data_IF_073961138013
#
_entry.id   IF_073961138013
#
_cell.length_a   1.000
_cell.length_b   1.000
_cell.length_c   1.000
_cell.angle_alpha   90.00
_cell.angle_beta   90.00
_cell.angle_gamma   90.00
#
_symmetry.space_group_name_H-M   'P 1'
#
loop_
_entity.id
_entity.type
_entity.pdbx_description
1 polymer ?
#
# COMPACT_ATOMS: atom_id res chain seq x y z
N UNK A 1 27.09 -17.84 23.28
CA UNK A 1 25.97 -17.32 22.04
C UNK A 1 24.87 -18.38 22.66
N UNK A 2 23.29 -18.22 23.23
CA UNK A 2 22.87 -18.32 24.24
C UNK A 2 21.57 -19.76 23.34
N UNK A 3 21.80 -20.69 22.99
CA UNK A 3 21.03 -21.96 21.86
C UNK A 3 19.88 -21.82 22.41
N UNK A 4 19.10 -20.72 21.95
CA UNK A 4 18.06 -21.10 22.19
C UNK A 4 17.26 -22.45 21.50
N UNK A 5 16.23 -22.49 22.44
CA UNK A 5 15.74 -24.08 22.16
C UNK A 5 14.92 -24.10 20.53
N UNK A 6 14.70 -25.08 19.88
CA UNK A 6 14.71 -25.02 18.47
C UNK A 6 13.28 -24.91 18.51
N UNK A 7 12.46 -25.56 19.48
CA UNK A 7 11.24 -24.35 19.49
C UNK A 7 10.77 -23.62 19.01
N UNK A 8 11.68 -22.49 19.76
CA UNK A 8 11.61 -21.11 19.61
C UNK A 8 11.87 -19.97 18.35
N UNK A 9 13.00 -21.00 18.10
CA UNK A 9 13.41 -20.37 16.37
C UNK A 9 12.42 -21.01 15.51
N UNK A 10 11.85 -22.09 15.66
CA UNK A 10 10.71 -22.98 14.81
C UNK A 10 9.40 -22.15 14.61
N UNK A 11 9.09 -21.72 15.75
CA UNK A 11 7.82 -20.36 16.26
C UNK A 11 8.41 -18.67 15.30
N UNK A 12 9.21 -18.40 15.35
CA UNK A 12 9.89 -17.46 15.41
C UNK A 12 10.07 -17.04 13.42
N UNK A 13 10.41 -18.18 13.01
CA UNK A 13 10.08 -18.65 11.31
C UNK A 13 8.48 -18.62 10.79
N UNK A 14 7.35 -19.18 11.55
CA UNK A 14 6.72 -19.33 11.53
C UNK A 14 5.77 -17.90 11.34
N UNK A 15 5.90 -17.09 12.50
CA UNK A 15 6.12 -15.68 12.47
C UNK A 15 5.99 -14.36 10.94
N UNK A 16 7.37 -14.55 10.98
CA UNK A 16 7.48 -14.40 9.74
C UNK A 16 7.26 -14.79 8.38
N UNK A 17 6.77 -15.69 8.24
CA UNK A 17 5.94 -16.26 7.12
C UNK A 17 4.19 -16.02 7.20
N UNK A 18 3.95 -15.74 8.39
CA UNK A 18 2.58 -15.19 8.68
C UNK A 18 2.66 -13.99 8.08
N UNK A 19 3.18 -13.09 8.40
CA UNK A 19 3.56 -11.60 8.80
C UNK A 19 3.46 -10.90 7.11
N UNK A 20 4.28 -12.16 6.17
CA UNK A 20 4.65 -12.05 5.01
C UNK A 20 3.48 -12.47 4.41
N UNK A 21 2.63 -13.34 4.15
CA UNK A 21 1.27 -13.74 3.98
C UNK A 21 0.09 -12.63 4.22
N UNK A 22 0.39 -11.78 5.43
CA UNK A 22 -0.87 -11.01 5.87
C UNK A 22 0.05 -9.89 4.90
N UNK A 23 1.18 -9.45 4.83
CA UNK A 23 1.39 -8.34 4.28
C UNK A 23 1.47 -8.42 2.30
N UNK A 24 1.24 -9.48 2.03
CA UNK A 24 0.94 -10.02 0.62
C UNK A 24 -0.52 -9.57 0.77
N UNK A 25 -1.56 -10.23 1.83
CA UNK A 25 -2.98 -9.74 1.38
C UNK A 25 -3.28 -8.30 1.30
N UNK A 26 -2.37 -7.61 2.38
CA UNK A 26 -2.28 -6.60 2.71
C UNK A 26 -2.25 -5.62 1.27
N UNK A 27 -1.19 -6.11 0.76
CA UNK A 27 -1.39 -5.42 -1.05
C UNK A 27 -2.22 -5.77 -1.91
N UNK A 28 -2.97 -6.16 -1.63
CA UNK A 28 -4.55 -6.65 -2.85
C UNK A 28 -5.43 -5.77 -1.66
N UNK A 29 -5.86 -5.78 -0.44
CA UNK A 29 -6.65 -4.87 0.51
C UNK A 29 -6.56 -3.33 0.56
N UNK A 30 -6.82 -2.40 -0.15
CA UNK A 30 -6.91 -0.91 0.19
C UNK A 30 -6.49 -0.67 1.50
N UNK A 31 -5.98 0.34 2.00
CA UNK A 31 -5.64 1.04 2.91
C UNK A 31 -4.63 -0.01 3.83
N UNK A 32 -4.45 -0.75 3.38
CA UNK A 32 -3.08 -1.85 4.34
C UNK A 32 -1.90 -1.63 3.45
N UNK A 33 -0.64 -0.94 4.20
CA UNK A 33 0.53 -0.86 3.54
C UNK A 33 1.32 -2.00 3.75
N UNK A 34 0.21 -3.11 2.98
CA UNK A 34 0.74 -5.14 2.44
C UNK A 34 2.65 -4.83 2.67
N UNK A 35 2.76 -3.61 1.16
CA UNK A 35 4.45 -3.72 1.25
C UNK A 35 5.12 -3.25 1.89
N UNK A 36 4.99 -2.48 2.92
CA UNK A 36 5.39 -2.16 4.40
C UNK A 36 5.75 -3.25 5.15
N UNK A 37 4.52 -4.36 5.03
CA UNK A 37 4.57 -5.34 6.22
C UNK A 37 5.29 -6.67 5.96
N UNK A 38 5.21 -6.60 4.16
CA UNK A 38 6.44 -7.60 3.84
C UNK A 38 7.86 -6.94 4.00
N UNK A 39 8.07 -6.23 3.79
CA UNK A 39 9.64 -5.46 4.03
C UNK A 39 10.03 -5.55 5.55
N UNK A 40 8.86 -5.05 6.55
CA UNK A 40 9.13 -5.34 7.46
C UNK A 40 9.49 -6.67 8.13
N UNK A 41 8.94 -7.24 7.70
CA UNK A 41 9.27 -9.14 8.26
C UNK A 41 10.19 -10.02 7.30
N UNK A 42 10.60 -9.17 6.62
CA UNK A 42 11.84 -9.74 6.03
C UNK A 42 13.29 -8.97 6.51
N UNK A 43 12.62 -7.94 7.33
CA UNK A 43 14.06 -7.18 8.19
C UNK A 43 14.25 -7.20 9.18
N UNK A 44 12.92 -8.35 10.08
CA UNK A 44 13.02 -8.64 11.46
C UNK A 44 13.72 -10.18 11.11
N UNK A 45 13.32 -11.03 9.92
CA UNK A 45 14.18 -12.12 9.82
C UNK A 45 15.69 -11.80 9.45
N UNK A 46 15.93 -10.82 8.81
CA UNK A 46 17.59 -10.85 8.77
C UNK A 46 18.09 -10.12 10.16
N UNK A 47 17.44 -9.34 10.49
CA UNK A 47 18.31 -8.82 11.65
C UNK A 47 18.13 -10.62 13.11
N UNK A 48 17.43 -11.34 13.16
CA UNK A 48 17.27 -12.18 13.49
C UNK A 48 18.46 -13.38 13.22
N UNK A 49 18.63 -13.82 12.05
CA UNK A 49 19.42 -14.27 11.30
C UNK A 49 21.09 -13.51 11.05
N UNK A 50 21.15 -12.42 11.41
CA UNK A 50 22.31 -12.22 11.34
C UNK A 50 22.91 -11.52 9.84
N UNK A 51 21.85 -11.84 8.77
CA UNK A 51 22.02 -11.73 7.65
C UNK A 51 22.97 -12.93 6.93
N UNK A 52 22.91 -13.79 7.36
CA UNK A 52 23.85 -14.80 6.55
C UNK A 52 23.04 -15.67 5.58
N UNK A 53 21.80 -15.93 5.51
CA UNK A 53 20.81 -16.87 4.70
C UNK A 53 20.60 -15.51 3.67
N UNK A 54 19.91 -14.29 4.33
CA UNK A 54 19.51 -13.25 3.70
C UNK A 54 21.01 -12.69 3.80
N UNK A 55 21.63 -11.96 2.85
CA UNK A 55 22.61 -11.15 2.74
C UNK A 55 22.51 -9.38 2.36
N UNK A 56 23.18 -8.72 2.69
CA UNK A 56 22.80 -7.85 2.60
C UNK A 56 22.27 -7.02 1.38
N UNK A 57 23.57 -7.79 0.09
CA UNK A 57 22.79 -6.84 -1.47
C UNK A 57 21.38 -7.37 -1.52
N UNK A 58 20.69 -8.69 -1.41
CA UNK A 58 19.58 -9.49 -1.68
C UNK A 58 18.65 -8.24 -0.72
N UNK A 59 18.52 -7.87 0.89
CA UNK A 59 17.80 -6.84 1.12
C UNK A 59 18.23 -5.50 0.81
N UNK A 60 19.12 -5.00 0.54
CA UNK A 60 19.09 -3.82 0.13
C UNK A 60 18.12 -3.44 -1.32
N UNK A 61 18.64 -4.74 -2.53
CA UNK A 61 17.56 -4.91 -3.49
C UNK A 61 16.00 -4.62 -2.80
N UNK A 62 15.19 -5.94 -2.11
CA UNK A 62 14.14 -5.92 -1.71
C UNK A 62 13.67 -4.31 -1.25
N UNK A 63 14.65 -3.50 -0.57
CA UNK A 63 14.13 -2.52 0.01
C UNK A 63 14.22 -1.33 -0.86
N UNK A 64 14.93 -1.38 -1.79
CA UNK A 64 14.67 -0.66 -3.25
C UNK A 64 13.11 -1.06 -3.89
N UNK A 65 12.68 -2.05 -4.04
CA UNK A 65 11.46 -2.64 -4.37
C UNK A 65 10.69 -2.24 -3.71
N UNK A 66 10.49 -2.67 -2.32
CA UNK A 66 9.79 -1.68 -1.49
C UNK A 66 9.08 -0.07 -1.46
N UNK A 67 10.51 0.07 -1.90
CA UNK A 67 10.37 1.60 -1.87
C UNK A 67 9.78 2.24 -2.82
N UNK A 68 10.50 1.78 -3.94
CA UNK A 68 9.66 1.99 -5.16
C UNK A 68 7.97 2.10 -5.37
N UNK A 69 7.70 0.58 -5.00
CA UNK A 69 6.14 -0.01 -5.18
C UNK A 69 5.25 0.44 -3.97
N UNK A 70 6.21 0.98 -2.55
CA UNK A 70 5.20 1.70 -1.65
C UNK A 70 5.26 3.33 -1.84
N UNK A 71 5.42 3.63 -2.76
CA UNK A 71 5.32 5.14 -3.00
C UNK A 71 5.09 5.52 -4.46
N UNK A 72 4.88 5.04 -5.13
CA UNK A 72 3.98 4.32 -6.37
C UNK A 72 2.75 5.06 -6.42
N UNK A 73 1.99 4.66 -5.43
CA UNK A 73 1.19 5.53 -5.21
C UNK A 73 0.42 7.09 -5.10
N UNK A 74 2.08 7.64 -4.80
CA UNK A 74 1.89 9.16 -4.67
C UNK A 74 2.29 9.75 -6.09
N UNK A 75 3.26 8.81 -6.54
CA UNK A 75 4.01 9.84 -7.90
C UNK A 75 2.91 9.04 -9.32
N UNK A 76 2.64 8.03 -9.08
CA UNK A 76 1.97 8.03 -11.06
C UNK A 76 0.80 8.31 -10.90
N UNK A 77 0.14 8.90 -9.76
CA UNK A 77 -1.06 9.44 -10.04
C UNK A 77 -0.83 10.80 -10.88
N UNK A 78 0.59 11.47 -10.20
CA UNK A 78 0.85 12.55 -10.32
C UNK A 78 0.97 13.11 -11.59
N UNK A 79 2.11 11.90 -12.35
CA UNK A 79 2.48 11.25 -13.90
C UNK A 79 1.34 11.31 -14.45
N UNK A 80 0.34 10.65 -14.07
CA UNK A 80 -1.13 10.68 -15.32
C UNK A 80 -2.05 11.90 -15.10
N UNK A 81 -2.07 12.49 -13.92
CA UNK A 81 -2.35 13.50 -14.32
C UNK A 81 -1.82 14.60 -14.88
N UNK A 82 -0.51 14.80 -15.07
CA UNK A 82 0.04 15.65 -16.35
C UNK A 82 -0.08 15.43 -17.36
N UNK A 83 -0.57 14.54 -18.12
CA UNK A 83 -0.70 13.34 -19.14
C UNK A 83 -2.01 14.26 -19.52
N UNK A 84 -3.13 14.07 -19.01
CA UNK A 84 -4.32 13.96 -19.02
C UNK A 84 -5.22 15.58 -18.87
N UNK A 85 -4.53 16.45 -18.72
CA UNK A 85 -4.76 17.59 -18.97
C UNK A 85 -5.70 18.15 -18.05
N UNK A 86 -5.81 17.38 -16.57
CA UNK A 86 -7.14 17.36 -15.88
C UNK A 86 -6.69 18.74 -14.61
N UNK A 87 -7.80 19.38 -14.70
CA UNK A 87 -8.16 20.56 -14.17
C UNK A 87 -7.56 20.40 -12.82
N UNK A 88 -6.85 22.21 -12.28
CA UNK A 88 -6.45 21.77 -10.77
C UNK A 88 -7.64 21.32 -9.35
N UNK A 89 -8.74 21.83 -9.91
CA UNK A 89 -9.82 21.68 -8.67
C UNK A 89 -10.19 19.67 -9.09
N UNK A 90 -9.92 19.44 -10.38
CA UNK A 90 -10.40 17.58 -10.57
C UNK A 90 -9.11 17.29 -10.00
N UNK A 91 -8.43 17.18 -9.70
CA UNK A 91 -6.86 16.73 -9.05
C UNK A 91 -7.21 16.39 -7.63
N UNK A 92 -7.73 17.60 -7.11
CA UNK A 92 -8.10 17.47 -5.45
C UNK A 92 -9.58 16.71 -5.05
N UNK A 93 -10.58 17.35 -6.05
CA UNK A 93 -12.08 16.67 -5.56
C UNK A 93 -11.70 15.44 -5.92
N UNK A 94 -11.12 14.61 -7.28
CA UNK A 94 -11.26 13.77 -7.49
C UNK A 94 -10.86 12.39 -6.15
N UNK A 95 -9.72 12.59 -5.85
CA UNK A 95 -9.64 11.79 -3.95
C UNK A 95 -10.11 12.05 -3.29
N UNK A 96 -10.95 13.30 -2.46
CA UNK A 96 -11.30 13.99 -2.00
C UNK A 96 -13.08 13.24 -1.84
N UNK A 97 -13.84 12.93 -3.27
CA UNK A 97 -14.67 12.52 -3.64
C UNK A 97 -14.41 10.84 -3.30
N UNK A 98 -13.16 10.16 -4.00
CA UNK A 98 -13.06 8.75 -3.25
C UNK A 98 -12.79 8.64 -1.91
N UNK A 99 -12.58 9.53 -1.01
CA UNK A 99 -12.61 9.23 0.47
C UNK A 99 -13.93 9.28 0.86
N UNK A 100 -14.78 10.36 0.43
CA UNK A 100 -16.42 10.32 1.14
C UNK A 100 -16.95 9.21 0.53
N UNK A 101 -16.71 8.72 -0.91
CA UNK A 101 -17.88 7.76 -1.02
C UNK A 101 -17.35 5.99 -0.79
N UNK A 102 -15.80 5.68 -0.04
CA UNK A 102 -15.40 4.98 0.03
C UNK A 102 -15.93 5.01 1.75
N UNK A 103 -16.24 5.90 2.30
CA UNK A 103 -16.88 5.77 3.58
C UNK A 103 -18.64 5.77 3.34
N UNK A 104 -18.94 6.31 2.62
CA UNK A 104 -20.54 5.96 2.31
C UNK A 104 -20.83 4.72 2.01
N UNK A 105 -20.08 4.15 0.80
CA UNK A 105 -19.97 2.86 0.24
C UNK A 105 -19.76 1.91 1.18
N UNK A 106 -18.91 1.82 2.20
CA UNK A 106 -19.28 1.30 2.96
C UNK A 106 -20.25 1.32 3.99
N UNK A 107 -20.95 1.99 4.68
CA UNK A 107 -22.22 2.32 5.21
C UNK A 107 -23.45 1.88 4.94
N UNK A 108 -23.27 1.98 3.55
CA UNK A 108 -24.24 1.82 2.74
C UNK A 108 -24.44 0.24 1.83
N UNK A 109 -23.16 -0.55 2.37
CA UNK A 109 -23.15 -1.94 2.48
C UNK A 109 -22.96 -2.32 0.63
N UNK A 110 -22.76 -1.52 0.10
CA UNK A 110 -22.45 -1.21 -1.50
C UNK A 110 -20.54 -1.72 -1.32
N UNK A 111 -19.98 -1.28 -0.16
CA UNK A 111 -18.70 -1.64 -0.10
C UNK A 111 -17.71 -0.61 -0.31
N UNK A 112 -16.77 -0.75 0.35
CA UNK A 112 -15.61 0.35 0.37
C UNK A 112 -15.13 1.18 -1.11
N UNK A 113 -14.62 -0.26 -2.08
CA UNK A 113 -13.98 0.16 -3.24
C UNK A 113 -15.30 0.56 -4.24
N UNK A 114 -16.49 -0.12 -4.47
CA UNK A 114 -17.43 0.61 -5.72
C UNK A 114 -17.55 2.09 -4.99
N UNK A 115 -17.93 2.52 -3.86
CA UNK A 115 -17.96 3.68 -3.23
C UNK A 115 -16.90 4.32 -3.70
N UNK A 116 -15.56 3.87 -2.91
CA UNK A 116 -14.86 5.15 -3.43
C UNK A 116 -14.70 4.95 -5.08
N UNK A 117 -14.74 4.14 -6.24
CA UNK A 117 -14.68 4.49 -7.63
C UNK A 117 -16.27 5.35 -8.14
N UNK A 118 -17.51 5.56 -7.44
CA UNK A 118 -17.98 6.42 -7.60
C UNK A 118 -18.07 7.62 -7.07
N UNK A 119 -17.07 8.11 -5.68
CA UNK A 119 -17.25 8.74 -5.42
C UNK A 119 -16.02 9.92 -6.11
N UNK A 120 -15.13 9.40 -6.72
CA UNK A 120 -14.09 9.48 -7.32
C UNK A 120 -14.34 10.20 -8.67
N UNK A 121 -15.24 9.88 -9.35
CA UNK A 121 -16.07 9.94 -10.58
C UNK A 121 -16.65 11.32 -10.56
N UNK A 122 -17.56 10.90 -9.72
CA UNK A 122 -18.11 12.18 -9.31
C UNK A 122 -17.58 13.35 -8.58
N UNK A 123 -16.52 13.41 -8.16
CA UNK A 123 -15.51 14.39 -7.73
C UNK A 123 -14.96 15.01 -8.88
N UNK A 124 -14.53 14.21 -9.91
CA UNK A 124 -14.03 14.28 -11.47
C UNK A 124 -14.58 15.48 -11.82
N UNK A 125 -16.15 15.00 -11.83
CA UNK A 125 -17.05 15.50 -12.49
C UNK A 125 -17.36 16.95 -12.13
N UNK A 126 -17.44 17.45 -11.08
CA UNK A 126 -17.37 18.27 -10.06
C UNK A 126 -16.41 19.18 -10.40
N UNK A 127 -15.71 18.95 -10.43
CA UNK A 127 -14.03 19.78 -10.17
C UNK A 127 -13.95 20.45 -11.61
N UNK A 128 -14.47 19.68 -12.24
CA UNK A 128 -14.16 19.67 -14.17
C UNK A 128 -15.31 20.96 -14.44
N UNK A 129 -16.62 20.52 -13.61
CA UNK A 129 -17.53 21.44 -14.39
C UNK A 129 -17.41 22.88 -13.90
N UNK A 130 -16.48 23.31 -12.38
CA UNK A 130 -16.52 24.52 -11.79
C UNK A 130 -15.06 24.75 -12.45
N UNK A 131 -14.47 24.49 -13.34
CA UNK A 131 -13.22 25.11 -14.14
C UNK A 131 -14.01 25.22 -15.46
N UNK A 132 -14.58 24.48 -16.20
CA UNK A 132 -15.45 25.60 -17.25
C UNK A 132 -16.79 26.81 -16.86
N UNK A 133 -16.00 28.24 -17.68
CA UNK A 133 -16.42 29.21 -17.95
C UNK A 133 -17.92 29.28 -18.26
#
# INVERSE_FOLDING_TARGET
MSEWPLFFQSISFGVVIALIIVGMIGTIIPAIPGTLIVWASVLLYALGDGFTELGWGAFALITLIALVTGTADFWLPLLGAKSTGASRKAMILGPVGALIGAIIGTLIVIGTLPGALIGYALGLFLGQYWETP
#
